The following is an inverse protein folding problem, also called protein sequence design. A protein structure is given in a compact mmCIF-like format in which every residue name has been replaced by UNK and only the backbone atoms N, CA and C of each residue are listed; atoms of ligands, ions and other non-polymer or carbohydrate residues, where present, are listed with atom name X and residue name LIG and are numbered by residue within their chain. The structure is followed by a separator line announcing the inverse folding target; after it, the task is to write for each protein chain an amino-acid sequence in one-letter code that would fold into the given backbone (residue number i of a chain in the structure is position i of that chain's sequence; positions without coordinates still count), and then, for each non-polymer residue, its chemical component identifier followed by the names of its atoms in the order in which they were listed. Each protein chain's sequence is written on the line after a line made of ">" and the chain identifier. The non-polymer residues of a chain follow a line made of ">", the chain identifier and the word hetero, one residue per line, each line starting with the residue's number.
data_IF_454804971353
#
_entry.id   IF_454804971353
#
_cell.length_a   1.000
_cell.length_b   1.000
_cell.length_c   1.000
_cell.angle_alpha   90.00
_cell.angle_beta   90.00
_cell.angle_gamma   90.00
#
_symmetry.space_group_name_H-M   'P 1'
#
loop_
_entity.id
_entity.type
_entity.pdbx_description
1 polymer ?
#
# COMPACT_ATOMS: atom_id res chain seq x y z
N UNK A 1 26.72 31.54 -32.22
CA UNK A 1 26.35 31.65 -30.96
C UNK A 1 24.96 30.66 -31.10
N UNK A 2 24.13 31.43 -31.54
CA UNK A 2 22.72 30.90 -31.24
C UNK A 2 22.11 29.58 -32.22
N UNK A 3 23.06 28.98 -33.08
CA UNK A 3 23.05 27.98 -33.24
C UNK A 3 23.36 26.44 -32.14
N UNK A 4 24.10 26.84 -31.57
CA UNK A 4 24.74 25.65 -30.78
C UNK A 4 23.81 26.08 -29.19
N UNK A 5 23.71 26.91 -28.74
CA UNK A 5 22.47 27.42 -27.67
C UNK A 5 21.13 26.90 -27.81
N UNK A 6 20.62 26.60 -29.07
CA UNK A 6 19.32 26.17 -29.15
C UNK A 6 18.99 24.63 -28.69
N UNK A 7 20.23 23.68 -29.44
CA UNK A 7 19.58 22.01 -29.03
C UNK A 7 20.63 22.37 -27.43
N UNK A 8 21.29 23.39 -27.13
CA UNK A 8 21.43 22.78 -25.88
C UNK A 8 20.60 23.30 -24.49
N UNK A 9 20.03 24.04 -25.07
CA UNK A 9 18.51 24.55 -24.07
C UNK A 9 17.40 23.54 -24.59
N UNK A 10 17.41 23.34 -25.40
CA UNK A 10 15.82 21.99 -25.57
C UNK A 10 16.95 21.13 -25.42
N UNK A 11 17.52 20.21 -24.88
CA UNK A 11 18.08 19.21 -23.94
C UNK A 11 18.17 19.49 -22.53
N UNK A 12 18.33 20.38 -21.77
CA UNK A 12 17.91 21.08 -20.69
C UNK A 12 16.67 21.12 -20.55
N UNK A 13 15.79 21.19 -21.34
CA UNK A 13 14.58 21.38 -21.41
C UNK A 13 14.05 20.41 -21.61
N UNK A 14 14.20 19.20 -21.96
CA UNK A 14 13.39 18.14 -22.08
C UNK A 14 13.97 17.34 -20.35
N UNK A 15 15.44 17.60 -19.76
CA UNK A 15 15.94 17.06 -18.92
C UNK A 15 14.93 17.45 -17.40
N UNK A 16 15.03 18.72 -17.82
CA UNK A 16 13.99 19.51 -16.22
C UNK A 16 12.54 19.22 -16.66
N UNK A 17 11.75 19.11 -18.15
CA UNK A 17 10.69 18.31 -17.94
C UNK A 17 10.16 16.86 -17.29
N UNK A 18 11.05 15.93 -17.68
CA UNK A 18 11.13 14.56 -16.88
C UNK A 18 11.38 14.54 -15.62
N UNK A 19 12.02 16.24 -14.88
CA UNK A 19 12.18 16.38 -13.21
C UNK A 19 10.94 16.57 -12.35
N UNK A 20 9.93 17.63 -13.60
CA UNK A 20 9.20 17.69 -13.35
C UNK A 20 8.10 16.35 -13.36
N UNK A 21 8.55 15.82 -14.02
CA UNK A 21 7.56 15.04 -14.43
C UNK A 21 7.44 13.81 -13.23
N UNK A 22 8.94 13.41 -12.61
CA UNK A 22 8.74 12.82 -11.45
C UNK A 22 8.45 13.09 -10.51
N UNK A 23 8.46 14.40 -10.46
CA UNK A 23 8.30 15.40 -8.54
C UNK A 23 6.74 15.43 -8.61
N UNK A 24 6.07 15.79 -9.62
CA UNK A 24 4.44 15.82 -9.89
C UNK A 24 4.08 14.27 -9.27
N UNK A 25 4.75 13.17 -10.20
CA UNK A 25 4.03 11.54 -10.06
C UNK A 25 4.69 11.94 -8.15
N UNK A 26 5.66 12.06 -7.82
CA UNK A 26 5.79 11.64 -5.87
C UNK A 26 5.20 12.67 -5.14
N UNK A 27 4.21 13.80 -6.02
CA UNK A 27 3.53 14.65 -5.48
C UNK A 27 1.87 14.24 -5.11
N UNK A 28 1.72 13.14 -6.33
CA UNK A 28 0.60 12.31 -6.47
C UNK A 28 0.44 10.76 -5.63
N UNK A 29 1.34 10.60 -4.96
CA UNK A 29 1.88 9.33 -4.70
C UNK A 29 1.48 9.38 -2.80
N UNK A 30 0.40 8.29 -2.57
CA UNK A 30 0.20 8.49 -1.12
C UNK A 30 1.43 8.57 -0.39
N UNK A 31 1.29 9.48 1.33
CA UNK A 31 2.69 9.51 1.89
C UNK A 31 3.13 7.80 2.02
N UNK A 32 3.89 7.57 1.77
CA UNK A 32 4.39 6.19 2.40
C UNK A 32 4.18 6.09 3.98
N UNK A 33 3.83 6.59 4.76
CA UNK A 33 3.63 6.83 6.28
C UNK A 33 2.11 6.08 6.38
N UNK A 34 1.27 6.66 5.20
CA UNK A 34 -0.28 6.22 4.95
C UNK A 34 -0.34 4.88 5.09
N UNK A 35 -0.99 4.21 6.23
CA UNK A 35 -1.43 2.82 6.73
C UNK A 35 -2.01 2.41 5.31
N UNK A 36 -2.90 2.99 4.69
CA UNK A 36 -3.29 2.53 3.30
C UNK A 36 -3.14 2.16 2.26
N UNK A 37 -1.67 2.35 2.62
CA UNK A 37 -0.73 2.03 1.56
C UNK A 37 0.39 0.48 1.71
N UNK A 38 -0.12 0.43 2.90
CA UNK A 38 0.85 -0.97 3.47
C UNK A 38 -0.03 -2.04 3.34
N UNK A 39 -1.60 -1.67 3.20
CA UNK A 39 -2.80 -2.98 3.23
C UNK A 39 -3.69 -2.58 2.56
N UNK A 40 -4.13 -3.15 1.39
CA UNK A 40 -5.17 -3.05 0.50
C UNK A 40 -6.45 -3.03 1.61
N UNK A 41 -7.63 -2.34 1.18
CA UNK A 41 -9.12 -2.56 1.69
C UNK A 41 -9.25 -3.36 2.08
N UNK A 42 -9.03 -4.56 1.36
CA UNK A 42 -9.30 -5.82 0.98
C UNK A 42 -8.56 -6.55 2.46
N UNK A 43 -7.50 -6.40 2.78
CA UNK A 43 -6.67 -6.86 4.79
C UNK A 43 -7.43 -5.73 5.44
N UNK A 44 -8.10 -4.96 5.70
CA UNK A 44 -9.09 -4.29 6.60
C UNK A 44 -9.81 -5.15 6.99
N UNK A 45 -10.00 -6.26 8.06
CA UNK A 45 -11.18 -6.84 8.21
C UNK A 45 -12.00 -5.56 9.28
N UNK A 46 -13.12 -5.56 8.32
CA UNK A 46 -13.85 -4.64 9.53
C UNK A 46 -14.20 -5.21 10.54
N UNK A 47 -14.25 -4.52 11.50
CA UNK A 47 -14.55 -4.91 13.08
C UNK A 47 -15.89 -4.90 13.00
N UNK A 48 -16.15 -6.43 12.73
CA UNK A 48 -17.92 -6.81 13.06
C UNK A 48 -18.81 -6.27 13.65
N UNK A 49 -19.84 -4.79 12.99
CA UNK A 49 -20.67 -4.79 13.76
C UNK A 49 -21.95 -6.17 14.57
N UNK A 50 -22.35 -5.81 15.81
CA UNK A 50 -22.39 -7.01 16.70
C UNK A 50 -23.32 -8.20 15.67
N UNK A 51 -22.39 -9.09 15.24
CA UNK A 51 -22.88 -10.40 14.70
C UNK A 51 -24.14 -11.00 15.48
N UNK A 52 -25.04 -11.43 15.11
CA UNK A 52 -26.31 -12.50 15.57
C UNK A 52 -25.48 -13.67 15.66
N UNK A 53 -25.83 -14.43 17.36
CA UNK A 53 -25.16 -15.34 17.80
C UNK A 53 -25.00 -16.27 16.30
N UNK A 54 -25.90 -17.04 15.89
CA UNK A 54 -25.90 -18.03 15.09
C UNK A 54 -25.27 -17.29 13.68
N UNK A 55 -25.27 -16.52 13.06
CA UNK A 55 -24.23 -16.41 12.25
C UNK A 55 -22.63 -16.68 11.65
N UNK A 56 -22.80 -17.06 10.59
CA UNK A 56 -21.50 -17.52 9.82
C UNK A 56 -20.22 -16.73 9.94
N UNK A 57 -19.26 -16.53 10.66
CA UNK A 57 -18.34 -15.21 11.11
C UNK A 57 -17.99 -15.17 9.49
N UNK A 58 -17.56 -13.70 9.44
CA UNK A 58 -16.58 -13.86 7.48
C UNK A 58 -15.34 -14.52 7.72
N UNK A 59 -14.95 -14.80 6.21
CA UNK A 59 -13.94 -15.46 6.32
C UNK A 59 -12.44 -14.36 6.23
N UNK A 60 -11.49 -14.67 6.93
CA UNK A 60 -10.04 -13.64 7.38
C UNK A 60 -9.10 -14.02 8.05
N UNK A 61 -8.16 -14.15 7.33
CA UNK A 61 -6.47 -14.77 7.82
C UNK A 61 -6.66 -14.74 9.29
N UNK A 62 -6.18 -16.01 9.51
CA UNK A 62 -5.90 -16.60 10.93
C UNK A 62 -4.66 -16.09 11.28
N UNK A 63 -4.03 -15.47 12.50
CA UNK A 63 -2.27 -15.78 12.59
C UNK A 63 -2.06 -17.03 13.04
N UNK A 64 -1.21 -17.54 12.02
CA UNK A 64 -0.16 -18.89 12.48
C UNK A 64 0.15 -19.31 13.92
N UNK A 65 0.00 -18.31 14.90
CA UNK A 65 0.25 -18.61 16.42
C UNK A 65 -1.02 -19.14 16.67
N UNK A 66 -1.92 -18.56 16.26
CA UNK A 66 -3.25 -19.05 16.69
C UNK A 66 -3.72 -20.46 16.00
N UNK A 67 -3.34 -21.04 14.97
CA UNK A 67 -3.46 -21.68 14.74
C UNK A 67 -2.97 -23.08 14.95
N UNK A 68 -1.08 -22.59 15.31
CA UNK A 68 -0.38 -23.29 16.04
C UNK A 68 -0.88 -23.69 17.72
N UNK A 69 -1.23 -23.17 18.36
CA UNK A 69 -1.62 -23.32 19.67
C UNK A 69 -2.79 -24.17 19.44
N UNK A 70 -3.95 -23.59 18.95
CA UNK A 70 -4.90 -24.94 18.38
C UNK A 70 -4.78 -26.43 17.93
N UNK A 71 -3.77 -26.37 16.98
CA UNK A 71 -3.93 -27.85 16.38
C UNK A 71 -2.24 -28.66 17.20
N UNK A 72 -1.65 -27.88 18.47
CA UNK A 72 0.21 -28.20 18.63
C UNK A 72 -0.28 -27.77 20.42
N UNK A 73 -0.64 -26.57 20.62
CA UNK A 73 -0.90 -26.46 21.86
C UNK A 73 -1.53 -27.74 23.09
N UNK A 74 -1.22 -27.11 24.18
CA UNK A 74 -1.38 -28.39 25.40
C UNK A 74 -3.11 -28.85 25.14
N UNK A 75 -3.28 -30.07 25.41
CA UNK A 75 -4.52 -30.59 25.22
C UNK A 75 -5.09 -29.75 26.68
N UNK A 76 -6.46 -28.82 26.73
CA UNK A 76 -6.96 -28.57 28.01
C UNK A 76 -7.85 -30.12 27.86
N UNK A 77 -7.65 -31.17 28.49
CA UNK A 77 -8.48 -31.89 28.91
C UNK A 77 -9.07 -31.92 30.38
#
# INVERSE_FOLDING_TARGET
>A
YWAVALPVYFCFAIVLSYMAYFGLIFLQTASLSDMSTTTDSQANYVSDPVLPVDAIPPLRDLHISDVNKKLYGPLDL
#
